data_IF_832421358814
#
_entry.id   IF_832421358814
#
_cell.length_a   1.000
_cell.length_b   1.000
_cell.length_c   1.000
_cell.angle_alpha   90.00
_cell.angle_beta   90.00
_cell.angle_gamma   90.00
#
_symmetry.space_group_name_H-M   'P 1'
#
loop_
_entity.id
_entity.type
_entity.pdbx_description
1 polymer ?
#
# COMPACT_ATOMS: atom_id res chain seq x y z
N UNK A 1 -52.96 -2.15 -9.72
CA UNK A 1 -51.86 -3.34 -9.54
C UNK A 1 -51.20 -3.18 -10.14
N UNK A 2 -50.35 -2.93 -9.62
CA UNK A 2 -48.58 -2.57 -10.39
C UNK A 2 -47.95 -3.86 -10.28
N UNK A 3 -47.32 -4.60 -10.85
CA UNK A 3 -46.60 -5.44 -10.77
C UNK A 3 -44.90 -5.17 -10.72
N UNK A 4 -44.49 -5.18 -8.99
CA UNK A 4 -43.18 -5.11 -9.71
C UNK A 4 -41.74 -5.87 -9.82
N UNK A 5 -41.19 -5.61 -10.76
CA UNK A 5 -40.27 -6.45 -10.89
C UNK A 5 -39.28 -7.08 -10.23
N UNK A 6 -39.65 -8.39 -9.30
CA UNK A 6 -39.03 -8.44 -7.88
C UNK A 6 -37.40 -8.87 -8.24
N UNK A 7 -36.54 -8.73 -9.15
CA UNK A 7 -35.19 -9.20 -9.62
C UNK A 7 -34.41 -7.57 -9.25
N UNK A 8 -34.72 -6.31 -8.69
CA UNK A 8 -33.83 -5.22 -8.56
C UNK A 8 -33.19 -5.26 -7.01
N UNK A 9 -33.49 -6.02 -5.91
CA UNK A 9 -33.03 -5.87 -4.67
C UNK A 9 -32.15 -7.21 -4.49
N UNK A 10 -32.20 -7.82 -5.06
CA UNK A 10 -31.75 -9.66 -4.84
C UNK A 10 -30.11 -8.97 -5.58
N UNK A 11 -30.50 -8.24 -6.84
CA UNK A 11 -29.20 -8.23 -7.85
C UNK A 11 -28.24 -7.15 -7.14
N UNK A 12 -28.37 -5.79 -6.45
CA UNK A 12 -28.12 -5.16 -5.42
C UNK A 12 -27.18 -5.40 -4.26
N UNK A 13 -27.72 -6.73 -3.40
CA UNK A 13 -27.05 -7.39 -2.42
C UNK A 13 -26.28 -8.23 -2.97
N UNK A 14 -26.04 -8.75 -4.02
CA UNK A 14 -25.21 -9.43 -4.63
C UNK A 14 -23.95 -9.37 -5.16
N UNK A 15 -23.98 -8.35 -5.70
CA UNK A 15 -23.26 -7.23 -6.25
C UNK A 15 -22.53 -6.32 -4.76
N UNK A 16 -23.15 -6.03 -3.16
CA UNK A 16 -22.83 -5.70 -2.56
C UNK A 16 -21.88 -6.57 -1.98
N UNK A 17 -22.13 -8.04 -2.22
CA UNK A 17 -21.22 -9.41 -1.49
C UNK A 17 -20.29 -9.17 -2.12
N UNK A 18 -20.10 -9.23 -3.53
CA UNK A 18 -18.97 -9.82 -4.01
C UNK A 18 -17.50 -8.33 -4.13
N UNK A 19 -18.35 -7.03 -4.17
CA UNK A 19 -17.85 -5.87 -3.97
C UNK A 19 -17.28 -5.80 -2.49
N UNK A 20 -17.49 -6.18 -1.44
CA UNK A 20 -17.13 -6.64 0.24
C UNK A 20 -16.02 -7.75 -0.18
N UNK A 21 -16.24 -8.59 -0.62
CA UNK A 21 -15.04 -9.30 -0.88
C UNK A 21 -14.39 -9.27 -1.76
N UNK A 22 -14.17 -8.21 -2.83
CA UNK A 22 -13.31 -7.73 -3.99
C UNK A 22 -12.37 -6.83 -2.87
N UNK A 23 -13.07 -6.15 -1.89
CA UNK A 23 -12.59 -4.52 -1.31
C UNK A 23 -11.74 -5.20 -0.29
N UNK A 24 -12.13 -6.79 0.73
CA UNK A 24 -10.79 -7.36 1.62
C UNK A 24 -10.31 -7.80 0.45
N UNK A 25 -10.06 -8.40 -0.19
CA UNK A 25 -8.98 -9.11 -1.46
C UNK A 25 -8.15 -7.77 -1.88
N UNK A 26 -8.38 -6.66 -2.25
CA UNK A 26 -7.64 -5.17 -1.89
C UNK A 26 -6.58 -5.36 -1.06
N UNK A 27 -7.58 -5.07 -0.20
CA UNK A 27 -6.48 -4.23 0.97
C UNK A 27 -5.84 -5.71 2.04
N UNK A 28 -5.87 -7.32 1.31
CA UNK A 28 -5.21 -8.49 1.40
C UNK A 28 -4.27 -8.76 0.24
N UNK A 29 -3.78 -7.31 -0.59
CA UNK A 29 -2.79 -7.55 -1.35
C UNK A 29 -1.37 -7.32 -0.97
N UNK A 30 -0.25 -8.54 -1.26
CA UNK A 30 0.84 -8.75 -0.92
C UNK A 30 1.63 -8.76 -1.90
N UNK A 31 3.05 -7.87 -2.17
CA UNK A 31 4.17 -7.91 -2.45
C UNK A 31 5.07 -8.66 -1.90
N UNK A 32 5.87 -9.43 -2.45
CA UNK A 32 7.26 -10.32 -1.81
C UNK A 32 6.55 -11.16 -0.81
N UNK A 33 5.26 -11.01 -0.80
CA UNK A 33 5.04 -12.13 0.67
C UNK A 33 4.74 -11.06 2.00
N UNK A 34 4.89 -9.63 1.90
CA UNK A 34 4.51 -8.50 2.80
C UNK A 34 3.19 -7.94 2.32
N UNK A 35 2.06 -7.74 2.91
CA UNK A 35 0.81 -7.36 3.39
C UNK A 35 0.71 -5.73 2.94
N UNK A 36 0.43 -5.08 2.39
CA UNK A 36 0.70 -3.69 1.79
C UNK A 36 0.18 -2.78 2.51
N UNK A 37 -0.94 -3.65 2.92
CA UNK A 37 -2.38 -2.49 3.84
C UNK A 37 -2.19 -3.09 5.77
N UNK A 38 -0.94 -3.70 5.69
CA UNK A 38 -0.88 -4.17 7.13
C UNK A 38 -0.92 -3.51 8.31
N UNK A 39 0.42 -1.87 7.73
CA UNK A 39 0.97 -1.39 8.39
C UNK A 39 2.26 -2.32 8.47
N UNK A 40 2.57 -1.85 10.05
CA UNK A 40 4.43 -2.75 10.00
C UNK A 40 4.06 -4.26 10.81
N UNK A 41 2.44 -4.44 10.65
CA UNK A 41 2.40 -5.82 11.00
C UNK A 41 2.69 -6.91 9.43
N UNK A 42 3.31 -6.23 8.75
CA UNK A 42 3.51 -6.91 7.07
C UNK A 42 3.08 -8.57 6.52
N UNK A 43 3.19 -9.22 8.04
CA UNK A 43 3.53 -10.62 7.84
C UNK A 43 2.11 -11.53 8.21
N UNK A 44 1.25 -10.58 8.32
CA UNK A 44 -0.41 -11.12 8.95
C UNK A 44 -1.51 -10.32 7.72
N UNK A 45 -2.76 -10.94 7.07
CA UNK A 45 -2.94 -10.45 6.17
C UNK A 45 -4.15 -9.47 7.12
N UNK A 46 -4.77 -8.07 6.68
CA UNK A 46 -4.89 -7.17 7.46
C UNK A 46 -6.45 -7.61 8.11
N UNK A 47 -7.20 -8.10 6.90
CA UNK A 47 -8.11 -8.58 7.31
C UNK A 47 -9.05 -9.68 6.60
N UNK A 48 -9.81 -10.35 7.37
CA UNK A 48 -10.73 -11.41 7.03
C UNK A 48 -12.10 -11.77 6.20
N UNK A 49 -12.02 -12.55 5.46
CA UNK A 49 -13.00 -12.54 4.71
C UNK A 49 -14.56 -12.47 5.88
N UNK A 50 -15.46 -11.53 5.17
CA UNK A 50 -16.36 -11.32 6.42
C UNK A 50 -17.31 -12.18 6.07
N UNK A 51 -17.58 -12.99 4.94
CA UNK A 51 -18.70 -14.02 5.11
C UNK A 51 -17.98 -15.62 4.88
N UNK A 52 -16.73 -15.11 5.17
CA UNK A 52 -16.11 -16.62 5.25
C UNK A 52 -16.30 -18.18 6.10
N UNK A 53 -15.86 -18.66 6.17
CA UNK A 53 -16.11 -19.98 6.96
C UNK A 53 -15.38 -20.84 7.52
N UNK A 54 -14.87 -20.86 8.90
CA UNK A 54 -15.99 -20.20 9.88
C UNK A 54 -16.49 -18.70 9.73
N UNK A 55 -17.89 -17.91 10.17
CA UNK A 55 -17.96 -16.97 10.36
C UNK A 55 -16.99 -16.07 11.03
N UNK A 56 -16.42 -14.55 10.32
CA UNK A 56 -15.56 -13.79 10.66
C UNK A 56 -16.08 -12.93 11.87
N UNK A 57 -14.78 -12.36 12.82
CA UNK A 57 -15.04 -11.83 14.22
C UNK A 57 -16.50 -10.37 13.72
N UNK A 58 -15.90 -9.83 12.38
CA UNK A 58 -17.03 -8.91 12.12
C UNK A 58 -18.27 -9.33 11.85
N UNK A 59 -18.94 -10.43 10.68
CA UNK A 59 -19.82 -10.95 10.79
C UNK A 59 -20.29 -11.20 12.02
N UNK A 60 -19.92 -11.87 13.18
CA UNK A 60 -20.48 -12.24 13.89
C UNK A 60 -20.74 -11.24 15.24
N UNK A 61 -20.23 -9.74 14.73
CA UNK A 61 -20.11 -8.21 15.78
C UNK A 61 -21.66 -7.86 15.12
N UNK A 62 -21.54 -7.82 13.97
CA UNK A 62 -22.63 -6.80 13.20
C UNK A 62 -24.17 -7.80 13.53
N UNK A 63 -24.13 -9.35 13.55
CA UNK A 63 -24.75 -10.08 13.98
C UNK A 63 -25.72 -9.84 15.32
N UNK A 64 -24.60 -9.86 16.24
CA UNK A 64 -24.56 -9.81 17.73
C UNK A 64 -25.74 -8.20 18.12
N UNK A 65 -25.05 -7.19 17.33
CA UNK A 65 -25.62 -5.63 16.76
C UNK A 65 -27.09 -5.68 16.83
N UNK A 66 -27.02 -6.44 15.30
CA UNK A 66 -28.58 -6.32 15.13
C UNK A 66 -29.46 -7.15 15.87
N UNK A 67 -29.26 -8.45 16.59
CA UNK A 67 -29.92 -9.16 17.42
C UNK A 67 -30.08 -8.33 18.75
N UNK A 68 -29.19 -7.11 19.11
CA UNK A 68 -29.67 -7.01 20.30
C UNK A 68 -30.40 -5.33 20.41
N UNK A 69 -30.46 -4.92 18.93
CA UNK A 69 -31.62 -3.91 18.91
C UNK A 69 -32.70 -4.24 18.47
N UNK A 70 -33.03 -5.20 17.37
CA UNK A 70 -34.21 -5.59 17.60
C UNK A 70 -34.72 -7.13 17.81
N UNK A 71 -33.78 -7.84 18.51
CA UNK A 71 -34.68 -8.81 19.35
C UNK A 71 -34.24 -9.93 18.36
N UNK A 72 -34.56 -9.83 17.16
CA UNK A 72 -34.65 -10.61 15.95
C UNK A 72 -32.92 -11.15 15.44
N UNK A 73 -32.94 -12.09 14.49
CA UNK A 73 -31.88 -12.30 13.12
C UNK A 73 -32.40 -11.54 11.77
N UNK A 74 -31.26 -11.32 11.34
CA UNK A 74 -31.42 -10.35 10.26
C UNK A 74 -32.54 -11.68 9.20
N UNK A 75 -32.35 -12.78 9.23
CA UNK A 75 -33.22 -13.86 8.49
C UNK A 75 -34.66 -14.12 9.08
N UNK A 76 -34.69 -13.22 9.91
CA UNK A 76 -36.44 -13.46 10.74
C UNK A 76 -37.36 -12.29 9.77
N UNK A 77 -38.40 -13.45 9.19
CA UNK A 77 -39.40 -12.24 8.55
C UNK A 77 -40.28 -11.37 8.90
N UNK A 78 -39.83 -11.14 10.45
CA UNK A 78 -39.72 -9.86 11.46
C UNK A 78 -39.09 -8.86 11.09
N UNK A 79 -38.23 -8.82 10.12
CA UNK A 79 -37.45 -7.75 10.24
C UNK A 79 -38.26 -7.02 8.93
N UNK A 80 -39.21 -7.48 8.11
CA UNK A 80 -40.32 -7.05 7.66
C UNK A 80 -40.92 -5.30 8.46
N UNK A 81 -40.89 -5.74 9.53
CA UNK A 81 -41.89 -5.04 10.45
C UNK A 81 -40.89 -3.42 11.25
N UNK A 82 -39.49 -4.61 10.90
CA UNK A 82 -38.47 -2.75 10.79
C UNK A 82 -38.76 -1.65 10.34
N UNK A 83 -39.03 -0.32 11.83
CA UNK A 83 -39.09 1.04 10.26
C UNK A 83 -38.17 1.68 10.10
N UNK A 84 -38.43 2.89 9.24
CA UNK A 84 -37.22 3.52 8.56
C UNK A 84 -36.70 4.57 9.99
N UNK A 85 -37.58 4.98 10.66
CA UNK A 85 -36.93 5.74 12.05
C UNK A 85 -35.56 4.50 12.94
N UNK A 86 -36.21 3.11 13.42
CA UNK A 86 -35.59 2.41 13.73
C UNK A 86 -34.74 1.82 13.07
N UNK A 87 -34.62 1.76 11.63
CA UNK A 87 -33.62 1.09 11.03
C UNK A 87 -32.62 2.20 11.16
N UNK A 88 -33.10 3.50 11.13
CA UNK A 88 -31.65 5.12 11.07
C UNK A 88 -31.39 5.14 12.06
N UNK A 89 -31.56 4.55 13.54
CA UNK A 89 -31.28 4.80 14.56
C UNK A 89 -30.37 3.53 14.83
N UNK A 90 -30.32 2.71 14.15
CA UNK A 90 -29.63 1.29 14.19
C UNK A 90 -28.21 1.76 13.59
N UNK A 91 -28.28 2.22 12.41
CA UNK A 91 -27.18 2.41 11.63
C UNK A 91 -26.58 3.67 12.02
N UNK A 92 -27.30 4.47 12.70
CA UNK A 92 -26.51 5.62 13.16
C UNK A 92 -26.00 5.43 14.57
N UNK A 93 -26.20 4.65 15.08
CA UNK A 93 -25.85 3.74 16.78
C UNK A 93 -24.80 2.61 16.38
N UNK A 94 -25.57 1.62 16.90
CA UNK A 94 -25.16 0.51 17.26
C UNK A 94 -23.92 -0.09 15.77
N UNK A 95 -24.92 0.03 14.86
CA UNK A 95 -23.94 -0.52 13.62
C UNK A 95 -23.12 0.61 13.19
N UNK A 96 -23.22 1.71 13.32
CA UNK A 96 -21.68 2.31 12.98
C UNK A 96 -20.75 2.54 14.51
N UNK A 97 -20.71 2.15 15.22
CA UNK A 97 -19.75 1.72 16.60
C UNK A 97 -19.11 0.73 16.43
N UNK A 98 -19.66 -0.28 15.21
CA UNK A 98 -18.58 -1.61 14.64
C UNK A 98 -17.31 -1.01 13.85
N UNK A 99 -17.73 0.35 13.14
CA UNK A 99 -16.26 0.63 12.32
C UNK A 99 -15.28 1.40 12.90
N UNK A 100 -15.49 1.77 14.17
CA UNK A 100 -14.63 2.28 15.00
C UNK A 100 -14.37 1.94 15.76
N UNK A 101 -12.80 2.49 16.65
CA UNK A 101 -11.85 2.11 17.73
C UNK A 101 -12.77 2.02 18.86
N UNK A 102 -12.40 0.70 19.61
CA UNK A 102 -11.79 -0.61 19.61
C UNK A 102 -12.26 -1.48 18.90
N UNK A 103 -13.93 -1.46 18.25
CA UNK A 103 -14.56 -2.70 17.69
C UNK A 103 -14.07 -2.26 16.07
N UNK A 104 -13.10 -2.07 15.93
CA UNK A 104 -12.69 -2.35 14.66
C UNK A 104 -11.49 -2.74 14.25
N UNK A 105 -10.33 -2.54 15.36
CA UNK A 105 -9.21 -3.39 15.40
C UNK A 105 -9.62 -4.96 16.25
N UNK A 106 -10.90 -4.64 16.95
CA UNK A 106 -11.36 -6.15 17.30
C UNK A 106 -11.47 -6.71 16.76
N UNK A 107 -12.34 -7.13 15.18
CA UNK A 107 -12.98 -7.86 14.67
C UNK A 107 -12.93 -7.68 13.49
N UNK A 108 -12.80 -6.14 12.82
CA UNK A 108 -12.17 -6.13 11.27
C UNK A 108 -10.74 -6.54 10.54
N UNK A 109 -9.95 -5.57 11.25
CA UNK A 109 -8.99 -5.61 11.50
C UNK A 109 -7.50 -6.12 12.10
N UNK A 110 -6.30 -6.86 11.34
CA UNK A 110 -4.94 -6.97 12.49
C UNK A 110 -4.28 -6.04 12.05
N UNK A 111 -4.15 -5.03 11.00
CA UNK A 111 -3.44 -3.95 10.51
C UNK A 111 -2.91 -3.26 11.52
N UNK A 112 -1.68 -2.96 11.90
CA UNK A 112 -1.55 -1.46 12.95
C UNK A 112 -1.46 -0.17 12.48
N UNK A 113 -2.00 0.64 13.23
CA UNK A 113 -1.72 2.08 12.92
C UNK A 113 -1.14 2.86 12.90
N UNK A 114 0.54 2.00 12.38
CA UNK A 114 1.68 2.34 12.59
C UNK A 114 2.25 1.76 11.08
N UNK A 115 2.25 3.00 10.24
CA UNK A 115 2.83 2.98 8.81
C UNK A 115 4.17 3.06 8.51
N UNK A 116 4.88 1.75 7.50
CA UNK A 116 5.90 1.69 7.36
C UNK A 116 6.78 2.88 6.67
N UNK A 117 7.99 3.52 7.51
CA UNK A 117 8.24 4.38 7.38
C UNK A 117 9.87 4.58 6.57
N UNK A 118 10.27 4.86 5.57
CA UNK A 118 11.32 5.04 5.14
C UNK A 118 12.45 6.35 4.96
N UNK A 119 13.34 5.97 5.00
CA UNK A 119 14.30 7.00 5.24
C UNK A 119 15.08 7.69 4.15
N UNK A 120 14.64 8.42 3.53
CA UNK A 120 14.93 8.70 2.02
C UNK A 120 16.25 9.68 1.43
N UNK A 121 16.66 10.28 2.65
CA UNK A 121 17.72 11.20 2.74
C UNK A 121 18.75 11.05 4.42
N UNK A 122 19.56 11.67 4.65
CA UNK A 122 20.33 11.67 5.92
C UNK A 122 19.23 12.27 7.43
N UNK A 123 18.34 13.42 6.64
CA UNK A 123 17.34 14.37 7.66
C UNK A 123 15.93 14.05 7.30
N UNK A 124 15.78 12.85 6.18
CA UNK A 124 14.15 12.83 5.60
C UNK A 124 13.86 11.54 5.97
N UNK A 125 13.05 10.99 7.02
CA UNK A 125 12.07 10.09 6.61
C UNK A 125 10.39 10.32 6.41
N UNK A 126 10.21 9.27 5.82
CA UNK A 126 8.67 9.65 5.09
C UNK A 126 7.89 8.20 5.49
N UNK A 127 6.67 8.55 5.12
CA UNK A 127 5.84 7.55 5.56
C UNK A 127 5.59 6.64 4.16
N UNK A 128 5.68 5.11 3.88
CA UNK A 128 5.82 4.75 2.64
C UNK A 128 4.81 3.82 1.89
N UNK A 129 3.87 3.72 3.14
CA UNK A 129 2.79 2.62 3.05
C UNK A 129 1.23 3.90 3.69
N UNK A 130 0.43 2.69 3.21
CA UNK A 130 -0.73 3.15 3.98
C UNK A 130 -1.42 1.95 4.72
N UNK A 131 -2.40 1.97 5.70
CA UNK A 131 -2.56 0.61 6.49
C UNK A 131 -4.51 0.71 6.66
N UNK A 132 -4.79 -0.43 6.65
CA UNK A 132 -6.37 -1.05 6.45
C UNK A 132 -7.12 -0.08 7.65
N UNK A 133 -6.71 0.77 8.52
CA UNK A 133 -7.50 1.22 9.81
C UNK A 133 -7.34 2.69 9.11
N UNK A 134 -7.25 3.15 8.10
CA UNK A 134 -7.85 4.50 7.52
C UNK A 134 -8.99 5.07 7.58
N UNK A 135 -9.64 5.98 7.66
CA UNK A 135 -11.06 6.21 7.76
C UNK A 135 -12.09 6.11 6.40
N UNK A 136 -11.65 5.83 5.21
CA UNK A 136 -11.98 5.83 4.05
C UNK A 136 -12.11 4.56 4.25
N UNK A 137 -11.36 3.04 4.45
CA UNK A 137 -11.23 1.83 3.90
C UNK A 137 -12.88 1.47 5.57
N UNK A 138 -12.21 2.25 6.05
CA UNK A 138 -13.73 1.86 7.44
C UNK A 138 -15.32 2.04 7.02
N UNK A 139 -15.13 3.47 6.35
CA UNK A 139 -16.77 4.17 5.83
C UNK A 139 -16.92 2.86 4.55
N UNK A 140 -15.92 2.81 3.70
CA UNK A 140 -16.02 1.93 2.64
C UNK A 140 -16.57 0.20 2.97
N UNK A 141 -15.87 -0.13 3.63
CA UNK A 141 -16.76 -1.62 4.53
C UNK A 141 -17.95 -1.37 5.01
N UNK A 142 -18.31 -0.72 5.86
CA UNK A 142 -19.30 -0.03 6.41
C UNK A 142 -20.62 0.22 5.39
N UNK A 143 -20.19 0.85 3.99
CA UNK A 143 -21.05 0.95 2.78
C UNK A 143 -21.69 0.20 2.31
N UNK A 144 -20.24 -1.09 2.20
CA UNK A 144 -20.72 -2.41 1.62
C UNK A 144 -21.61 -3.70 2.33
N UNK A 145 -21.05 -3.44 3.60
CA UNK A 145 -21.73 -4.11 4.57
C UNK A 145 -23.49 -3.83 4.90
N UNK A 146 -23.09 -2.90 5.10
CA UNK A 146 -25.05 -2.34 5.19
C UNK A 146 -25.69 -3.27 4.00
N UNK A 147 -24.86 -2.87 2.70
CA UNK A 147 -25.93 -3.34 1.15
C UNK A 147 -25.92 -4.81 1.58
N UNK A 148 -24.53 -5.50 2.16
CA UNK A 148 -24.26 -6.95 1.41
C UNK A 148 -25.20 -7.44 2.60
N UNK A 149 -25.35 -7.29 3.95
CA UNK A 149 -25.53 -7.63 5.03
C UNK A 149 -26.92 -7.79 5.47
N UNK A 150 -27.22 -6.06 5.53
CA UNK A 150 -28.44 -5.95 6.17
C UNK A 150 -29.65 -5.50 5.22
N UNK A 151 -29.43 -5.48 3.48
CA UNK A 151 -30.07 -5.09 2.19
C UNK A 151 -30.68 -6.47 2.13
N UNK A 152 -31.13 -7.65 3.05
CA UNK A 152 -31.90 -8.63 2.55
C UNK A 152 -33.39 -8.77 2.18
N UNK A 153 -33.88 -9.87 1.49
CA UNK A 153 -35.33 -9.75 0.93
C UNK A 153 -36.29 -9.46 2.04
N UNK A 154 -36.11 -9.99 3.04
CA UNK A 154 -36.90 -9.17 4.57
C UNK A 154 -37.38 -8.05 4.46
N UNK A 155 -36.59 -7.46 4.14
CA UNK A 155 -36.32 -5.95 4.56
C UNK A 155 -37.47 -5.33 3.71
N UNK A 156 -38.45 -4.42 4.37
CA UNK A 156 -39.29 -3.27 3.65
C UNK A 156 -38.54 -2.52 3.26
N UNK A 157 -39.39 -1.83 1.96
CA UNK A 157 -39.39 -0.85 1.21
C UNK A 157 -38.94 0.79 1.65
N UNK A 158 -39.32 0.92 2.82
CA UNK A 158 -38.82 2.01 3.41
C UNK A 158 -37.34 2.19 4.14
N UNK A 159 -37.12 1.12 4.95
CA UNK A 159 -36.16 0.63 5.64
C UNK A 159 -34.94 0.44 4.44
N UNK A 160 -34.97 -0.34 3.54
CA UNK A 160 -34.46 -0.50 2.59
C UNK A 160 -33.56 0.51 1.60
N UNK A 161 -34.69 1.78 1.56
CA UNK A 161 -34.62 2.98 1.25
C UNK A 161 -33.66 3.68 1.91
N UNK A 162 -33.79 3.58 3.20
CA UNK A 162 -32.96 4.01 4.49
C UNK A 162 -31.26 3.50 3.76
N UNK A 163 -31.49 2.20 4.31
CA UNK A 163 -30.36 1.93 3.82
C UNK A 163 -29.38 1.78 2.52
N UNK A 164 -30.13 1.90 1.30
CA UNK A 164 -29.15 2.23 -0.06
C UNK A 164 -28.97 3.91 0.38
N UNK A 165 -29.63 5.03 0.47
CA UNK A 165 -29.56 6.09 0.70
C UNK A 165 -28.53 6.55 1.74
N UNK A 166 -28.52 5.64 2.97
CA UNK A 166 -27.01 5.70 3.88
C UNK A 166 -25.98 5.26 3.25
N UNK A 167 -26.12 3.99 2.31
CA UNK A 167 -24.39 3.33 2.08
C UNK A 167 -24.18 3.77 0.77
N UNK A 168 -25.08 4.81 0.53
CA UNK A 168 -24.75 5.65 -0.63
C UNK A 168 -23.99 7.10 0.18
N UNK A 169 -24.06 7.81 0.87
CA UNK A 169 -23.57 8.81 1.53
C UNK A 169 -22.39 8.73 1.92
N UNK A 170 -22.07 7.46 2.62
CA UNK A 170 -21.23 6.76 3.55
C UNK A 170 -19.69 5.90 2.57
N UNK A 171 -20.38 5.58 1.46
CA UNK A 171 -19.37 5.42 0.60
C UNK A 171 -18.94 6.51 -0.56
N UNK A 172 -19.77 7.65 -0.72
CA UNK A 172 -19.62 8.85 -1.28
C UNK A 172 -18.53 9.49 -0.79
N UNK A 173 -18.56 9.52 0.58
CA UNK A 173 -17.85 9.97 1.50
C UNK A 173 -16.21 9.15 1.47
N UNK A 174 -16.12 8.34 2.13
CA UNK A 174 -15.22 6.95 1.88
C UNK A 174 -14.35 7.50 0.55
N UNK A 175 -14.81 7.52 -0.55
CA UNK A 175 -14.54 7.73 -1.97
C UNK A 175 -13.70 8.88 -2.00
N UNK A 176 -14.30 9.92 -1.58
CA UNK A 176 -13.26 11.31 -1.03
C UNK A 176 -12.20 11.42 -0.61
N UNK A 177 -12.53 10.76 0.83
CA UNK A 177 -11.55 10.86 1.73
C UNK A 177 -10.48 9.73 1.10
N UNK A 178 -10.63 8.81 0.25
CA UNK A 178 -9.60 8.00 -0.39
C UNK A 178 -8.91 9.03 -0.97
N UNK A 179 -9.79 9.40 -2.28
CA UNK A 179 -9.03 10.48 -3.10
C UNK A 179 -7.89 11.71 -2.48
N UNK A 180 -8.51 12.11 -1.12
CA UNK A 180 -7.05 12.98 -0.78
C UNK A 180 -5.75 12.24 -0.37
N UNK A 181 -6.23 10.85 0.49
CA UNK A 181 -5.28 10.17 0.72
C UNK A 181 -4.50 9.45 -0.64
N UNK A 182 -4.88 9.68 -1.76
CA UNK A 182 -3.88 9.12 -2.72
C UNK A 182 -3.18 10.46 -3.20
N UNK A 183 -3.67 11.60 -3.30
CA UNK A 183 -2.84 13.34 -3.24
C UNK A 183 -1.53 13.01 -2.36
N UNK A 184 -1.99 12.69 -0.65
CA UNK A 184 -0.65 12.57 -0.05
C UNK A 184 0.39 12.07 -0.38
N UNK A 185 0.07 10.70 -0.97
CA UNK A 185 0.97 9.52 -1.37
C UNK A 185 1.63 10.41 -2.59
N UNK A 186 1.11 10.97 -3.20
CA UNK A 186 1.41 11.64 -4.56
C UNK A 186 2.30 12.64 -4.34
N UNK A 187 2.45 13.17 -2.63
CA UNK A 187 3.43 13.97 -2.64
C UNK A 187 4.43 13.29 -2.21
N UNK A 188 4.52 12.39 -1.75
CA UNK A 188 5.76 11.38 -0.75
C UNK A 188 6.43 10.79 -1.99
N UNK A 189 6.04 10.42 -2.94
CA UNK A 189 5.91 9.94 -4.47
C UNK A 189 7.16 11.36 -4.88
N UNK A 190 6.58 12.24 -5.25
CA UNK A 190 7.67 13.48 -5.56
C UNK A 190 8.95 14.07 -4.48
N UNK A 191 8.88 13.73 -3.39
CA UNK A 191 9.99 13.62 -2.58
C UNK A 191 11.06 12.70 -2.95
N UNK A 192 10.52 11.56 -3.05
CA UNK A 192 11.37 10.61 -3.21
C UNK A 192 12.22 10.55 -4.60
N UNK A 193 11.35 11.03 -5.52
CA UNK A 193 12.15 11.23 -6.74
C UNK A 193 12.88 12.63 -6.53
N UNK A 194 12.52 13.63 -6.14
CA UNK A 194 13.50 14.40 -5.32
C UNK A 194 14.78 14.40 -5.01
N UNK A 195 14.49 13.43 -3.93
CA UNK A 195 15.51 12.59 -3.23
C UNK A 195 16.38 11.97 -4.18
N UNK A 196 16.18 11.31 -5.20
CA UNK A 196 16.40 10.27 -6.08
C UNK A 196 17.83 10.90 -6.73
N UNK A 197 17.02 12.17 -7.30
CA UNK A 197 17.42 12.63 -7.94
C UNK A 197 18.74 13.70 -7.63
N UNK A 198 19.10 14.15 -5.97
CA UNK A 198 20.13 14.98 -5.46
C UNK A 198 21.07 13.46 -5.39
N UNK A 199 20.74 12.74 -4.79
CA UNK A 199 21.48 11.14 -4.76
C UNK A 199 22.35 10.79 -6.15
N UNK A 200 21.40 10.57 -6.92
CA UNK A 200 21.88 10.73 -8.18
C UNK A 200 23.62 11.76 -8.45
N UNK A 201 23.06 13.36 -8.54
CA UNK A 201 24.01 14.22 -8.92
C UNK A 201 25.03 14.18 -8.00
N UNK A 202 25.10 13.40 -6.50
CA UNK A 202 25.99 13.42 -5.51
C UNK A 202 27.16 12.58 -5.97
N UNK A 203 26.23 11.32 -6.18
CA UNK A 203 27.04 10.07 -7.07
C UNK A 203 27.99 10.47 -8.46
N UNK A 204 27.45 11.11 -8.91
CA UNK A 204 28.23 11.84 -10.22
C UNK A 204 29.14 12.53 -9.41
N UNK A 205 28.93 13.22 -8.71
CA UNK A 205 30.04 14.43 -8.52
C UNK A 205 31.04 13.71 -7.77
N UNK A 206 31.21 12.40 -7.13
CA UNK A 206 32.27 11.64 -6.33
C UNK A 206 32.95 10.71 -7.34
N UNK A 207 32.12 10.31 -8.40
CA UNK A 207 32.34 9.38 -9.52
C UNK A 207 33.22 10.44 -10.25
N UNK A 208 33.20 11.63 -10.44
CA UNK A 208 33.49 12.94 -11.70
C UNK A 208 35.08 12.98 -10.63
N UNK A 209 35.03 12.99 -9.07
CA UNK A 209 36.03 13.56 -8.47
C UNK A 209 36.75 12.04 -8.27
N UNK A 210 36.94 11.15 -7.80
CA UNK A 210 37.41 9.48 -8.04
C UNK A 210 38.52 9.79 -9.52
N UNK A 211 37.33 10.05 -10.65
CA UNK A 211 37.87 10.23 -11.90
C UNK A 211 39.37 11.00 -12.01
N UNK A 212 39.40 12.17 -11.44
CA UNK A 212 39.86 13.45 -11.24
C UNK A 212 40.88 13.01 -10.31
N UNK A 213 41.01 12.25 -9.36
CA UNK A 213 42.19 11.69 -8.59
C UNK A 213 42.64 10.65 -9.22
N UNK A 214 42.04 9.44 -9.54
CA UNK A 214 42.64 8.31 -10.03
C UNK A 214 43.18 8.10 -11.58
N UNK A 215 42.92 9.26 -12.56
CA UNK A 215 43.31 9.13 -13.77
C UNK A 215 44.53 9.68 -13.82
N UNK A 216 45.47 8.87 -15.17
CA UNK A 216 46.69 9.80 -15.15
C UNK A 216 46.62 10.27 -16.87
N UNK A 217 47.27 11.60 -16.69
CA UNK A 217 47.24 12.01 -18.05
C UNK A 217 47.67 11.05 -19.10
N UNK A 218 47.01 10.45 -20.37
CA UNK A 218 47.71 10.24 -21.03
C UNK A 218 48.51 10.67 -21.70
N UNK A 219 48.75 11.72 -21.89
CA UNK A 219 49.96 13.06 -22.84
C UNK A 219 50.82 12.24 -22.02
N UNK A 220 50.83 13.02 -20.05
CA UNK A 220 52.10 12.81 -19.54
C UNK A 220 52.36 10.97 -19.59
N UNK A 221 51.58 10.20 -19.61
CA UNK A 221 51.87 8.74 -19.19
C UNK A 221 53.10 8.72 -20.35
N UNK A 222 52.08 8.47 -21.57
CA UNK A 222 52.87 8.13 -23.18
C UNK A 222 54.15 8.70 -23.24
N UNK A 223 54.37 10.48 -22.67
CA UNK A 223 55.66 10.96 -22.97
C UNK A 223 56.48 10.26 -21.66
N UNK A 224 56.30 10.24 -20.75
CA UNK A 224 57.53 9.04 -19.81
C UNK A 224 57.52 7.93 -20.16
N UNK A 225 56.75 7.37 -20.68
CA UNK A 225 57.13 5.55 -21.18
C UNK A 225 58.18 5.79 -22.38
N UNK A 226 58.31 7.21 -23.18
CA UNK A 226 58.81 7.99 -24.57
C UNK A 226 60.07 7.52 -23.93
N UNK A 227 60.47 8.29 -22.97
CA UNK A 227 61.88 8.64 -22.14
C UNK A 227 62.48 7.23 -21.49
N UNK A 228 61.68 6.65 -20.97
CA UNK A 228 62.41 5.66 -20.32
C UNK A 228 62.32 4.28 -21.49
N UNK A 229 61.51 3.96 -22.47
CA UNK A 229 62.11 3.41 -23.67
C UNK A 229 63.21 3.51 -24.46
N UNK A 230 63.50 4.91 -24.11
CA UNK A 230 64.85 6.21 -24.62
C UNK A 230 65.62 5.73 -24.01
N UNK A 231 65.62 5.87 -22.77
CA UNK A 231 66.74 5.69 -21.60
C UNK A 231 66.91 4.03 -21.44
N UNK A 232 66.37 3.10 -21.44
CA UNK A 232 66.31 1.68 -21.94
C UNK A 232 67.34 1.16 -23.19
N UNK A 233 67.45 1.99 -24.46
CA UNK A 233 67.73 1.85 -25.71
C UNK A 233 69.36 2.52 -25.52
N UNK A 234 69.77 3.47 -25.00
CA UNK A 234 70.73 4.30 -24.38
C UNK A 234 71.55 3.10 -23.28
N UNK A 235 70.68 2.37 -22.39
CA UNK A 235 71.26 1.61 -21.50
C UNK A 235 71.57 0.53 -22.39
N UNK A 236 71.19 -0.17 -23.44
CA UNK A 236 71.43 -1.04 -23.79
C UNK A 236 72.84 -1.26 -25.22
N UNK A 237 72.66 0.05 -25.44
CA UNK A 237 73.91 0.64 -26.58
C UNK A 237 75.01 0.73 -25.33
N UNK A 238 74.97 1.32 -24.65
CA UNK A 238 76.16 1.38 -23.43
C UNK A 238 76.96 -0.08 -23.18
N UNK A 239 75.61 -0.95 -22.97
CA UNK A 239 76.16 -2.02 -22.44
C UNK A 239 76.86 -2.89 -23.50
N UNK A 240 76.46 -3.10 -24.68
CA UNK A 240 77.03 -3.94 -25.88
C UNK A 240 78.16 -3.09 -25.79
N UNK A 241 78.36 -1.97 -25.97
CA UNK A 241 79.90 -0.95 -26.56
C UNK A 241 80.55 -1.82 -25.16
N UNK A 242 80.66 -1.63 -24.01
CA UNK A 242 81.37 -2.00 -23.00
C UNK A 242 81.44 -4.02 -23.20
N UNK A 243 80.61 -4.31 -23.42
CA UNK A 243 81.27 -5.70 -23.34
C UNK A 243 82.16 -6.15 -24.95
N UNK A 244 82.05 -5.30 -25.82
CA UNK A 244 82.92 -5.21 -27.22
C UNK A 244 84.41 -4.58 -26.58
N UNK A 245 84.47 -3.75 -25.65
CA UNK A 245 85.42 -3.69 -24.83
C UNK A 245 86.00 -4.04 -24.53
N UNK A 246 85.48 -5.15 -23.63
CA UNK A 246 85.92 -6.24 -23.06
C UNK A 246 86.46 -7.34 -23.62
N UNK A 247 86.32 -6.96 -24.15
CA UNK A 247 86.28 -8.79 -25.11
C UNK A 247 87.64 -8.10 -26.53
N UNK A 248 87.84 -7.24 -26.51
CA UNK A 248 89.02 -6.71 -27.12
C UNK A 248 90.25 -6.69 -26.16
N UNK A 249 90.03 -6.51 -24.68
CA UNK A 249 90.98 -6.14 -23.64
C UNK A 249 92.12 -7.99 -23.38
N UNK A 250 91.26 -9.07 -24.10
CA UNK A 250 91.52 -10.51 -23.53
C UNK A 250 92.22 -11.26 -24.95
N UNK A 251 92.17 -10.56 -26.22
CA UNK A 251 92.97 -10.97 -27.23
C UNK A 251 94.46 -10.17 -27.24
#
# INVERSE_FOLDING_TARGET
MHRRCSSTPHVGVADARDALSMFVAQLNTSIDGEFVFAGINSDVAPMEDYFGTPASAAKLAVDAAFLAEFGITQSDPAVANITAADMTTFLDGAFAALFDDPAWGANWSTASDQDVSSRISPDTVIETGTNANISPFRKLAMAFTMMADLGGETVNDQAFKVLTDKASVIASQGIHELALAQGDVGVDQQRIDRADRIMSLQLDTLNQGIINLESVDPYETSTRLNQLISQLEVSYAVTGRLQQLSLVRYI
#
